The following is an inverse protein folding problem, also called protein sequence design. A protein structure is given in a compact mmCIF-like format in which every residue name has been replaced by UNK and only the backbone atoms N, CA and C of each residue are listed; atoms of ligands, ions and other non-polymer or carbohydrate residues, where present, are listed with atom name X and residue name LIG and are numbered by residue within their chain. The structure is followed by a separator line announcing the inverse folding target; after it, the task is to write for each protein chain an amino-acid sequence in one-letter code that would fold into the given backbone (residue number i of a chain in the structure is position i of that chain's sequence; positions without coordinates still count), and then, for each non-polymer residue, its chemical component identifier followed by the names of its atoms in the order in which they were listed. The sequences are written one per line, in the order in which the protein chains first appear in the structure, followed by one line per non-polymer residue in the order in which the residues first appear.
data_IF_682422570861
#
_entry.id   IF_682422570861
#
_cell.length_a   1.000
_cell.length_b   1.000
_cell.length_c   1.000
_cell.angle_alpha   90.00
_cell.angle_beta   90.00
_cell.angle_gamma   90.00
#
_symmetry.space_group_name_H-M   'P 1'
#
loop_
_entity.id
_entity.type
_entity.pdbx_description
1 polymer ?
#
# COMPACT_ATOMS: atom_id res chain seq x y z
N UNK A 1 -18.88 -83.49 31.71
CA UNK A 1 -18.54 -84.08 30.05
C UNK A 1 -17.28 -82.71 30.19
N UNK A 2 -16.42 -83.34 30.91
CA UNK A 2 -15.10 -82.14 30.58
C UNK A 2 -14.60 -82.19 29.25
N UNK A 3 -14.42 -80.62 28.81
CA UNK A 3 -13.95 -80.74 27.16
C UNK A 3 -12.66 -80.97 27.25
N UNK A 4 -11.92 -81.64 26.06
CA UNK A 4 -10.75 -82.43 25.74
C UNK A 4 -9.53 -81.30 25.40
N UNK A 5 -8.33 -80.83 26.55
CA UNK A 5 -7.73 -80.24 26.47
C UNK A 5 -6.95 -79.83 24.78
N UNK A 6 -7.55 -80.03 23.80
CA UNK A 6 -6.88 -80.04 23.03
C UNK A 6 -8.07 -78.82 22.36
N UNK A 7 -9.20 -79.45 22.49
CA UNK A 7 -9.90 -78.04 22.20
C UNK A 7 -9.93 -76.74 22.78
N UNK A 8 -9.61 -76.51 24.13
CA UNK A 8 -8.70 -75.28 25.00
C UNK A 8 -7.63 -75.14 24.26
N UNK A 9 -6.50 -75.59 24.08
CA UNK A 9 -5.81 -75.10 22.52
C UNK A 9 -6.00 -74.21 21.47
N UNK A 10 -6.70 -74.84 21.08
CA UNK A 10 -7.53 -74.23 19.82
C UNK A 10 -8.41 -72.99 19.60
N UNK A 11 -9.20 -73.09 20.98
CA UNK A 11 -9.95 -71.56 21.19
C UNK A 11 -8.86 -70.92 21.69
N UNK A 12 -7.89 -71.24 22.40
CA UNK A 12 -6.80 -69.91 22.84
C UNK A 12 -5.83 -69.76 22.23
N UNK A 13 -5.67 -70.60 21.15
CA UNK A 13 -4.73 -69.63 19.81
C UNK A 13 -5.98 -69.14 19.13
N UNK A 14 -6.90 -69.50 19.00
CA UNK A 14 -7.78 -68.62 18.04
C UNK A 14 -8.17 -67.41 18.60
N UNK A 15 -8.42 -67.06 19.82
CA UNK A 15 -8.29 -65.74 20.88
C UNK A 15 -7.25 -65.05 20.24
N UNK A 16 -6.22 -65.65 20.56
CA UNK A 16 -4.87 -64.68 20.49
C UNK A 16 -4.24 -64.40 18.83
N UNK A 17 -5.06 -64.73 17.77
CA UNK A 17 -4.81 -64.14 16.39
C UNK A 17 -5.92 -63.68 16.36
N UNK A 18 -7.30 -63.64 16.82
CA UNK A 18 -8.27 -62.47 16.63
C UNK A 18 -7.52 -61.40 17.53
N UNK A 19 -7.34 -61.25 18.54
CA UNK A 19 -6.51 -60.57 19.19
C UNK A 19 -5.35 -59.67 18.50
N UNK A 20 -4.78 -60.04 17.82
CA UNK A 20 -3.79 -59.62 17.53
C UNK A 20 -4.14 -58.95 15.37
N UNK A 21 -5.52 -59.50 15.37
CA UNK A 21 -5.90 -59.17 13.94
C UNK A 21 -6.41 -57.70 14.41
N UNK A 22 -7.41 -57.85 15.47
CA UNK A 22 -8.48 -56.76 16.25
C UNK A 22 -7.11 -55.28 16.66
N UNK A 23 -5.97 -55.72 16.90
CA UNK A 23 -5.14 -54.55 17.37
C UNK A 23 -4.34 -54.10 16.27
N UNK A 24 -4.28 -54.86 15.01
CA UNK A 24 -3.69 -54.09 13.56
C UNK A 24 -4.14 -52.53 13.00
N UNK A 25 -5.35 -52.37 13.06
CA UNK A 25 -5.80 -51.37 12.94
C UNK A 25 -5.38 -49.88 13.88
N UNK A 26 -5.49 -50.35 15.18
CA UNK A 26 -5.01 -49.56 16.24
C UNK A 26 -3.36 -49.06 15.75
N UNK A 27 -2.75 -50.14 15.50
CA UNK A 27 -1.12 -49.99 15.59
C UNK A 27 -0.94 -48.87 13.90
N UNK A 28 -1.74 -49.00 13.11
CA UNK A 28 -1.68 -48.51 11.66
C UNK A 28 -2.55 -47.41 11.86
N UNK A 29 -3.52 -46.79 12.83
CA UNK A 29 -3.92 -45.69 13.23
C UNK A 29 -2.92 -44.71 13.87
N UNK A 30 -2.27 -45.52 14.70
CA UNK A 30 -1.18 -44.66 15.24
C UNK A 30 0.35 -44.33 14.63
N UNK A 31 0.81 -44.91 14.00
CA UNK A 31 1.78 -44.79 12.77
C UNK A 31 1.22 -43.48 11.76
N UNK A 32 0.26 -43.73 11.73
CA UNK A 32 -0.53 -42.57 10.51
C UNK A 32 -0.93 -41.14 11.24
N UNK A 33 -1.18 -41.00 12.72
CA UNK A 33 -0.98 -39.88 13.52
C UNK A 33 0.26 -39.50 13.93
N UNK A 34 1.65 -40.37 14.13
CA UNK A 34 2.68 -40.00 14.23
C UNK A 34 3.51 -39.33 12.97
N UNK A 35 3.11 -40.23 11.53
CA UNK A 35 3.75 -39.89 10.20
C UNK A 35 3.14 -37.97 10.19
N UNK A 36 2.00 -38.04 10.53
CA UNK A 36 1.02 -36.46 10.38
C UNK A 36 2.02 -35.29 11.56
N UNK A 37 1.81 -36.06 12.27
CA UNK A 37 2.54 -34.85 13.54
C UNK A 37 4.58 -34.55 13.34
N UNK A 38 4.60 -35.30 12.28
CA UNK A 38 6.35 -35.20 12.00
C UNK A 38 6.17 -34.18 11.07
N UNK A 39 5.08 -34.40 10.32
CA UNK A 39 5.08 -33.35 8.78
C UNK A 39 4.81 -31.91 9.24
N UNK A 40 3.76 -32.16 10.36
CA UNK A 40 3.35 -30.26 10.59
C UNK A 40 4.87 -29.79 11.19
N UNK A 41 5.47 -31.00 12.55
CA UNK A 41 6.74 -30.70 13.11
C UNK A 41 7.84 -29.61 12.50
N UNK A 42 7.63 -30.07 11.08
CA UNK A 42 8.51 -29.73 9.66
C UNK A 42 8.00 -28.77 9.05
N UNK A 43 7.02 -28.00 8.81
CA UNK A 43 6.16 -26.96 8.41
C UNK A 43 6.17 -26.07 9.60
N UNK A 44 6.71 -26.04 10.96
CA UNK A 44 6.78 -24.88 12.04
C UNK A 44 8.31 -24.38 12.71
N UNK A 45 9.23 -25.46 11.96
CA UNK A 45 10.91 -24.92 11.79
C UNK A 45 10.55 -23.58 11.35
N UNK A 46 10.66 -22.42 12.74
CA UNK A 46 11.12 -20.96 11.24
C UNK A 46 12.37 -20.92 10.79
N UNK A 47 12.03 -20.62 9.45
CA UNK A 47 13.09 -20.46 8.37
C UNK A 47 14.51 -20.00 8.98
N UNK A 48 15.46 -20.36 8.35
CA UNK A 48 16.55 -20.10 9.65
C UNK A 48 17.13 -18.77 9.27
N UNK A 49 17.51 -17.62 10.18
CA UNK A 49 17.42 -16.37 10.54
C UNK A 49 18.36 -15.92 9.17
N UNK A 50 18.07 -15.27 8.39
CA UNK A 50 18.46 -14.74 7.34
C UNK A 50 19.57 -13.79 7.41
N UNK A 51 20.55 -13.16 7.03
CA UNK A 51 21.48 -12.94 6.73
C UNK A 51 20.82 -11.09 6.82
N UNK A 52 21.16 -9.99 7.45
CA UNK A 52 20.33 -8.87 7.16
C UNK A 52 20.96 -8.17 6.10
N UNK A 53 22.52 -8.35 5.79
CA UNK A 53 22.75 -7.91 4.58
C UNK A 53 21.94 -8.59 3.21
N UNK A 54 21.60 -10.07 3.22
CA UNK A 54 21.01 -10.57 1.83
C UNK A 54 19.68 -9.91 2.03
N UNK A 55 19.07 -9.41 2.98
CA UNK A 55 17.65 -9.18 2.81
C UNK A 55 17.60 -7.62 2.52
N UNK A 56 18.37 -7.37 2.68
CA UNK A 56 18.94 -5.64 2.11
C UNK A 56 18.95 -5.96 0.67
N UNK A 57 19.99 -6.19 0.35
CA UNK A 57 20.38 -6.68 -0.96
C UNK A 57 19.36 -6.95 -1.82
N UNK A 58 17.97 -8.11 -1.21
CA UNK A 58 17.39 -8.73 -1.76
C UNK A 58 16.16 -7.60 -1.84
N UNK A 59 15.78 -6.62 -1.04
CA UNK A 59 14.89 -6.03 -1.12
C UNK A 59 15.40 -4.68 -1.95
N UNK A 60 16.32 -4.40 -1.98
CA UNK A 60 16.82 -2.99 -3.14
C UNK A 60 17.34 -3.76 -4.61
N UNK A 61 17.50 -5.17 -5.15
CA UNK A 61 17.22 -5.54 -6.44
C UNK A 61 16.34 -5.85 -6.48
N UNK A 62 15.17 -6.14 -5.55
CA UNK A 62 13.68 -6.11 -6.18
C UNK A 62 13.07 -4.98 -6.19
N UNK A 63 13.25 -3.88 -5.56
CA UNK A 63 12.96 -2.54 -5.93
C UNK A 63 13.84 -2.12 -7.32
N UNK A 64 14.59 -2.16 -7.14
CA UNK A 64 15.35 -1.83 -8.79
C UNK A 64 14.56 -2.07 -9.82
N UNK A 65 14.29 -3.34 -9.94
CA UNK A 65 13.74 -4.08 -10.57
C UNK A 65 12.13 -3.98 -11.21
N UNK A 66 11.43 -3.64 -9.93
CA UNK A 66 10.51 -3.24 -9.86
C UNK A 66 9.99 -1.43 -10.35
N UNK A 67 10.74 -0.69 -9.78
CA UNK A 67 10.78 0.65 -9.79
C UNK A 67 11.47 1.53 -11.21
N UNK A 68 12.32 0.69 -11.84
CA UNK A 68 13.06 1.50 -12.84
C UNK A 68 12.76 0.30 -13.97
N UNK A 69 11.71 -0.22 -13.95
CA UNK A 69 11.48 -0.72 -15.28
C UNK A 69 10.73 0.15 -16.47
N UNK A 70 11.17 0.35 -17.94
CA UNK A 70 10.40 0.74 -18.88
C UNK A 70 9.26 0.81 -18.89
N UNK A 71 8.41 1.88 -19.53
CA UNK A 71 7.25 2.25 -19.88
C UNK A 71 6.55 2.31 -18.54
N UNK A 72 6.97 2.24 -17.58
CA UNK A 72 5.96 3.16 -16.39
C UNK A 72 5.61 4.72 -16.46
N UNK A 73 4.66 4.65 -15.97
CA UNK A 73 4.10 6.18 -15.69
C UNK A 73 4.67 6.76 -14.68
N UNK A 74 5.15 7.95 -14.65
CA UNK A 74 5.18 8.86 -13.75
C UNK A 74 5.03 9.82 -13.79
N UNK A 75 5.38 10.64 -12.33
CA UNK A 75 4.94 12.01 -11.80
C UNK A 75 5.85 12.49 -10.38
N UNK A 76 6.15 13.67 -10.54
CA UNK A 76 7.23 14.23 -9.35
C UNK A 76 6.23 14.59 -8.75
N UNK A 77 6.16 13.96 -7.20
CA UNK A 77 5.52 14.48 -6.25
C UNK A 77 6.37 15.57 -5.06
N UNK A 78 5.90 16.90 -4.65
CA UNK A 78 6.92 17.37 -3.36
C UNK A 78 5.62 17.94 -2.68
N UNK A 79 5.80 18.33 -1.59
CA UNK A 79 5.01 18.37 0.00
C UNK A 79 5.62 19.19 0.56
N UNK A 80 4.78 20.46 1.55
CA UNK A 80 5.15 20.86 2.39
C UNK A 80 5.59 20.07 4.07
N UNK A 81 7.12 20.50 3.84
CA UNK A 81 7.43 20.37 5.34
C UNK A 81 6.33 20.46 6.48
N UNK A 82 6.38 19.06 7.50
CA UNK A 82 5.25 19.31 8.42
C UNK A 82 6.33 19.41 9.58
N UNK A 83 6.59 20.84 10.19
CA UNK A 83 7.63 21.16 11.50
C UNK A 83 6.87 20.68 12.58
N UNK A 84 7.34 19.37 12.77
CA UNK A 84 7.36 18.70 14.40
C UNK A 84 8.17 17.54 14.50
N UNK A 85 9.60 18.21 14.07
CA UNK A 85 11.08 17.22 14.24
C UNK A 85 11.51 16.64 12.99
N UNK A 86 10.38 16.55 11.67
CA UNK A 86 10.89 15.59 10.53
C UNK A 86 11.46 16.77 9.89
N UNK A 87 12.99 16.78 9.34
CA UNK A 87 13.52 17.30 9.12
C UNK A 87 13.51 18.31 7.55
N UNK A 88 14.71 19.04 8.11
CA UNK A 88 15.22 20.30 6.49
C UNK A 88 15.37 19.49 5.51
N UNK A 89 14.85 18.33 5.29
CA UNK A 89 15.65 17.66 4.18
C UNK A 89 14.21 17.64 3.31
N UNK A 90 14.91 16.96 1.54
CA UNK A 90 14.20 17.45 -0.03
C UNK A 90 13.12 16.05 0.71
N UNK A 91 11.41 17.06 -0.06
CA UNK A 91 10.61 15.26 0.75
C UNK A 91 10.14 15.40 -0.98
N UNK A 92 11.18 15.89 -2.06
CA UNK A 92 10.60 15.50 -3.36
C UNK A 92 10.54 13.82 -3.81
N UNK A 93 9.96 13.05 -4.45
CA UNK A 93 10.10 11.79 -4.52
C UNK A 93 8.96 11.66 -6.95
N UNK A 94 9.83 11.17 -7.10
CA UNK A 94 9.49 10.49 -8.45
C UNK A 94 8.32 8.93 -7.86
N UNK A 95 6.95 9.59 -8.58
CA UNK A 95 5.82 8.08 -8.42
C UNK A 95 5.23 7.40 -9.41
N UNK A 96 5.66 6.24 -9.20
CA UNK A 96 5.64 4.86 -10.44
C UNK A 96 4.20 4.32 -10.40
N UNK A 97 3.97 4.58 -11.74
CA UNK A 97 2.40 4.02 -11.75
C UNK A 97 2.52 2.94 -13.01
N UNK A 98 2.17 1.51 -12.96
CA UNK A 98 2.04 0.22 -13.75
C UNK A 98 1.29 0.62 -14.89
N UNK A 99 -0.25 1.12 -14.65
CA UNK A 99 -0.51 1.14 -15.40
C UNK A 99 -1.68 2.85 -15.39
N UNK A 100 -2.20 3.19 -16.20
CA UNK A 100 -3.17 4.42 -16.33
C UNK A 100 -4.44 4.77 -15.16
N UNK A 101 -4.41 4.60 -14.02
CA UNK A 101 -4.99 4.86 -13.47
C UNK A 101 -5.65 6.14 -13.17
N UNK A 102 -6.94 6.39 -12.46
CA UNK A 102 -7.39 7.54 -12.30
C UNK A 102 -6.65 8.08 -11.15
N UNK A 103 -6.92 9.46 -10.85
CA UNK A 103 -6.45 10.52 -10.05
C UNK A 103 -7.24 9.96 -8.54
N UNK A 104 -8.13 9.50 -8.67
CA UNK A 104 -8.91 9.29 -6.90
C UNK A 104 -8.64 8.02 -6.57
N UNK A 105 -7.78 7.16 -7.47
CA UNK A 105 -7.60 5.82 -6.66
C UNK A 105 -5.48 5.77 -6.31
N UNK A 106 -5.29 6.60 -6.95
CA UNK A 106 -3.97 7.37 -6.70
C UNK A 106 -3.87 7.97 -5.21
N UNK A 107 -4.75 8.86 -5.37
CA UNK A 107 -4.60 10.02 -4.19
C UNK A 107 -5.73 9.17 -2.70
N UNK A 108 -5.77 8.36 -3.05
CA UNK A 108 -6.80 7.24 -2.09
C UNK A 108 -5.40 6.61 -0.94
N UNK A 109 -5.69 5.51 -0.57
CA UNK A 109 -4.84 5.00 0.48
C UNK A 109 -3.23 5.08 -0.18
N UNK A 110 -2.49 4.79 -1.26
CA UNK A 110 -1.60 4.63 -1.59
C UNK A 110 -0.65 6.13 -1.31
N UNK A 111 -1.34 7.08 -1.16
CA UNK A 111 -0.92 8.48 -1.12
C UNK A 111 -0.48 8.83 0.35
N UNK A 112 -0.75 8.10 1.04
CA UNK A 112 -0.47 8.53 2.69
C UNK A 112 1.19 7.46 3.07
N UNK A 113 1.85 7.22 1.69
CA UNK A 113 2.92 6.48 1.86
C UNK A 113 4.17 8.08 1.86
N UNK A 114 3.76 8.76 1.02
CA UNK A 114 4.40 9.55 0.78
C UNK A 114 4.08 10.93 1.64
N UNK A 115 3.21 11.00 1.74
CA UNK A 115 2.40 12.36 2.71
C UNK A 115 3.14 12.00 4.35
N UNK A 116 3.03 12.90 5.02
CA UNK A 116 4.02 12.86 6.56
C UNK A 116 2.32 12.15 7.11
N UNK A 117 2.66 11.38 8.00
CA UNK A 117 1.63 10.57 8.80
C UNK A 117 1.70 11.96 10.18
N UNK A 118 0.57 12.37 10.84
CA UNK A 118 0.13 13.18 11.90
C UNK A 118 0.10 12.19 12.80
N UNK A 119 0.24 12.80 14.18
CA UNK A 119 -0.01 12.07 15.75
C UNK A 119 -1.36 12.57 15.94
N UNK A 120 -2.64 11.36 15.88
CA UNK A 120 -3.96 12.01 15.71
C UNK A 120 -4.55 11.56 14.90
N UNK A 121 -4.32 11.35 13.70
CA UNK A 121 -4.66 11.16 12.12
C UNK A 121 -5.56 12.27 11.87
N UNK A 122 -5.45 13.73 12.17
CA UNK A 122 -6.14 14.50 11.53
C UNK A 122 -5.33 15.35 10.71
N UNK A 123 -4.38 15.05 9.66
CA UNK A 123 -3.77 15.93 8.77
C UNK A 123 -5.07 16.36 7.54
N UNK A 124 -4.83 17.54 7.21
CA UNK A 124 -5.54 17.83 5.96
C UNK A 124 -4.60 18.48 5.11
N UNK A 125 -4.59 17.55 3.68
CA UNK A 125 -3.48 18.45 2.38
C UNK A 125 -4.22 18.48 1.34
N UNK A 126 -4.19 19.65 0.76
CA UNK A 126 -4.48 20.44 -1.08
C UNK A 126 -2.97 19.58 -1.72
N UNK A 127 -3.82 19.22 -2.90
CA UNK A 127 -3.01 17.91 -3.98
C UNK A 127 -3.55 19.59 -4.71
N UNK A 128 -2.40 19.95 -5.11
CA UNK A 128 -2.22 20.98 -6.52
C UNK A 128 -1.31 20.14 -7.66
N UNK A 129 -1.97 20.85 -8.69
CA UNK A 129 -0.97 20.19 -10.10
C UNK A 129 -0.45 22.15 -10.20
N UNK A 130 1.29 21.53 -10.55
CA UNK A 130 2.20 22.56 -10.62
C UNK A 130 3.12 21.92 -12.18
N UNK A 131 2.31 23.00 -13.10
CA UNK A 131 2.66 22.44 -14.58
C UNK A 131 3.41 24.21 -14.39
N UNK A 132 4.83 23.77 -15.22
CA UNK A 132 5.79 25.19 -15.84
C UNK A 132 5.09 25.72 -17.17
N UNK A 133 4.63 27.52 -16.92
CA UNK A 133 4.05 27.92 -17.69
C UNK A 133 5.17 28.53 -18.61
N UNK A 134 6.62 29.19 -17.88
CA UNK A 134 7.33 29.30 -18.08
C UNK A 134 8.44 29.30 -17.21
N UNK A 135 9.51 28.40 -17.66
CA UNK A 135 11.42 28.48 -16.59
C UNK A 135 11.91 29.19 -16.11
N UNK A 136 12.34 29.25 -15.49
CA UNK A 136 13.35 30.03 -14.43
C UNK A 136 14.18 30.48 -15.80
N UNK A 137 14.63 31.94 -15.87
CA UNK A 137 15.83 31.99 -16.25
C UNK A 137 16.61 32.60 -15.87
N UNK A 138 18.00 32.11 -15.49
CA UNK A 138 19.32 32.18 -14.86
C UNK A 138 19.51 33.70 -15.94
N UNK A 139 20.05 34.24 -15.22
CA UNK A 139 20.64 35.90 -15.72
C UNK A 139 22.03 35.81 -16.06
N UNK A 140 22.57 36.22 -17.27
CA UNK A 140 24.07 36.60 -17.29
C UNK A 140 24.86 37.61 -16.20
N UNK A 141 26.29 37.22 -15.97
CA UNK A 141 26.63 38.54 -14.55
C UNK A 141 26.17 39.76 -14.91
N UNK A 142 25.47 40.41 -13.40
CA UNK A 142 25.04 41.76 -13.70
C UNK A 142 23.43 41.79 -13.84
N UNK A 143 22.72 40.80 -14.44
CA UNK A 143 21.41 40.90 -14.42
C UNK A 143 20.42 40.28 -13.72
N UNK A 144 19.45 40.82 -13.48
CA UNK A 144 18.14 40.33 -12.27
C UNK A 144 18.13 38.97 -12.80
N UNK A 145 17.45 38.04 -11.81
CA UNK A 145 16.86 36.29 -12.28
C UNK A 145 15.87 36.89 -12.22
N UNK A 146 15.16 36.41 -13.94
CA UNK A 146 13.60 36.52 -14.11
C UNK A 146 13.43 35.21 -13.39
N UNK A 147 11.85 35.12 -12.28
CA UNK A 147 11.75 34.23 -12.19
C UNK A 147 10.88 33.21 -13.52
N UNK A 148 10.91 32.01 -13.02
CA UNK A 148 9.86 31.26 -13.79
C UNK A 148 7.99 31.85 -13.34
N UNK A 149 7.49 30.57 -14.63
CA UNK A 149 6.07 30.81 -13.81
C UNK A 149 5.57 29.74 -13.86
N UNK A 150 4.65 28.83 -12.68
CA UNK A 150 4.30 28.02 -12.87
C UNK A 150 2.69 28.39 -12.23
N UNK A 151 1.68 27.69 -13.21
CA UNK A 151 0.29 27.62 -13.20
C UNK A 151 -0.29 26.58 -11.93
N UNK A 152 -0.96 26.50 -10.79
CA UNK A 152 -1.31 25.92 -10.20
C UNK A 152 -2.65 25.49 -10.00
N UNK A 153 -2.92 24.74 -10.41
CA UNK A 153 -4.58 23.82 -10.13
C UNK A 153 -4.79 22.91 -9.48
N UNK A 154 -5.70 23.41 -8.16
CA UNK A 154 -6.21 22.14 -7.31
C UNK A 154 -6.89 21.17 -7.41
N UNK A 155 -6.38 20.15 -7.56
CA UNK A 155 -6.48 18.77 -7.60
C UNK A 155 -7.99 18.51 -6.84
N UNK A 156 -7.39 18.16 -5.44
CA UNK A 156 -8.11 17.17 -4.21
C UNK A 156 -7.89 17.57 -3.30
N UNK A 157 -8.66 17.67 -2.22
CA UNK A 157 -8.29 17.17 -0.31
C UNK A 157 -8.36 16.21 -0.19
N UNK A 158 -7.16 15.83 0.33
CA UNK A 158 -6.87 14.45 0.67
C UNK A 158 -6.68 14.69 2.60
N UNK A 159 -7.48 13.83 2.99
CA UNK A 159 -7.47 13.95 4.64
C UNK A 159 -7.01 12.60 5.36
N UNK A 160 -6.39 12.24 6.21
CA UNK A 160 -5.76 11.17 7.01
C UNK A 160 -7.48 10.46 7.72
N UNK A 161 -8.05 10.80 7.89
CA UNK A 161 -9.33 10.52 8.85
C UNK A 161 -10.40 10.23 7.42
N UNK A 162 -10.28 10.29 6.22
CA UNK A 162 -10.91 9.94 4.52
C UNK A 162 -10.40 8.49 4.04
N UNK A 163 -11.67 7.60 3.96
CA UNK A 163 -11.66 6.47 3.37
C UNK A 163 -10.66 7.25 1.49
N UNK A 164 -11.39 8.11 1.10
CA UNK A 164 -11.14 8.34 -0.04
C UNK A 164 -10.95 9.63 -0.23
N UNK A 165 -9.83 10.55 -1.12
CA UNK A 165 -9.75 11.94 -1.28
C UNK A 165 -11.26 12.15 -2.05
N UNK A 166 -11.38 14.24 -1.94
CA UNK A 166 -12.77 14.34 -2.36
C UNK A 166 -11.47 15.18 -3.66
N UNK A 167 -12.39 15.15 -4.67
CA UNK A 167 -11.89 15.51 -6.18
C UNK A 167 -12.34 16.97 -6.34
N UNK A 168 -12.07 17.81 -6.59
CA UNK A 168 -12.34 19.53 -6.76
C UNK A 168 -12.58 19.75 -8.37
N UNK A 169 -12.20 18.62 -9.08
CA UNK A 169 -12.48 18.82 -10.65
C UNK A 169 -12.33 17.22 -10.81
N UNK A 170 -13.13 17.04 -12.42
CA UNK A 170 -13.19 15.89 -12.95
C UNK A 170 -11.90 14.87 -12.99
N UNK A 171 -12.24 13.34 -12.27
CA UNK A 171 -11.40 12.69 -12.25
C UNK A 171 -10.61 12.08 -13.42
N UNK A 172 -9.33 12.39 -13.60
CA UNK A 172 -8.43 12.31 -14.83
C UNK A 172 -7.64 11.00 -14.66
N UNK A 173 -6.99 10.89 -15.26
CA UNK A 173 -6.07 9.27 -15.25
C UNK A 173 -4.67 10.15 -15.56
N UNK A 174 -3.99 9.18 -14.53
CA UNK A 174 -2.60 9.75 -14.31
C UNK A 174 -1.53 10.47 -15.52
N UNK A 175 -1.79 9.66 -16.85
CA UNK A 175 -1.31 10.03 -17.18
C UNK A 175 -1.33 11.55 -18.86
N UNK A 176 -2.62 12.39 -17.77
CA UNK A 176 -2.71 13.36 -18.14
C UNK A 176 -2.02 14.20 -17.21
N UNK A 177 -1.22 13.82 -16.28
CA UNK A 177 -0.73 14.30 -15.15
C UNK A 177 1.30 14.44 -15.72
N UNK A 178 1.36 13.73 -16.81
CA UNK A 178 2.65 13.71 -16.98
C UNK A 178 3.44 14.79 -17.23
N UNK A 179 4.60 15.16 -17.11
CA UNK A 179 5.28 16.43 -17.10
C UNK A 179 4.89 17.23 -16.03
N UNK A 180 4.45 17.35 -15.07
CA UNK A 180 3.57 18.08 -14.13
C UNK A 180 4.54 17.77 -12.74
N UNK A 181 3.98 18.66 -11.72
CA UNK A 181 4.56 18.01 -10.21
C UNK A 181 3.45 18.32 -9.70
N UNK A 182 3.04 16.81 -8.76
CA UNK A 182 1.90 17.16 -7.77
C UNK A 182 2.66 17.57 -6.35
N UNK A 183 1.45 18.85 -5.84
CA UNK A 183 2.37 19.30 -4.71
C UNK A 183 1.46 18.81 -3.66
N UNK A 184 1.71 18.43 -2.75
CA UNK A 184 0.92 18.61 -1.02
C UNK A 184 1.28 19.54 0.01
N UNK A 185 0.05 20.63 -0.34
CA UNK A 185 -0.24 21.58 0.46
C UNK A 185 -0.32 21.23 2.29
N UNK A 186 0.22 21.38 3.36
CA UNK A 186 -0.16 21.27 4.62
C UNK A 186 -0.78 21.81 5.23
N UNK A 187 -1.98 21.91 5.48
CA UNK A 187 -3.61 22.28 5.75
C UNK A 187 -3.71 22.25 7.32
N UNK A 188 -2.55 21.66 8.07
CA UNK A 188 -3.06 21.32 9.41
C UNK A 188 -3.95 20.27 9.72
N UNK A 189 -4.55 20.76 10.74
CA UNK A 189 -5.91 20.05 11.84
C UNK A 189 -7.25 20.89 11.19
N UNK A 190 -7.07 21.74 10.13
CA UNK A 190 -8.50 22.48 9.04
C UNK A 190 -8.85 21.05 8.89
N UNK A 191 -10.93 21.51 9.18
CA UNK A 191 -11.52 20.29 8.48
C UNK A 191 -11.55 20.35 7.14
N UNK A 192 -11.38 19.08 6.89
CA UNK A 192 -11.84 18.39 5.31
C UNK A 192 -12.59 19.07 4.30
N UNK A 193 -14.04 19.06 5.04
CA UNK A 193 -14.94 19.05 4.66
C UNK A 193 -15.11 20.86 4.25
N UNK A 194 -14.59 21.89 5.10
CA UNK A 194 -14.78 23.35 4.76
C UNK A 194 -13.78 23.45 3.76
N UNK A 195 -12.37 22.78 3.78
CA UNK A 195 -11.51 23.04 2.77
C UNK A 195 -11.91 22.52 1.76
N UNK A 196 -12.67 21.56 1.58
CA UNK A 196 -13.06 20.78 -0.09
C UNK A 196 -14.32 21.94 -0.48
N UNK A 197 -15.22 22.47 0.23
CA UNK A 197 -16.04 23.21 -0.38
C UNK A 197 -16.40 25.03 -0.55
N UNK A 198 -14.63 25.04 0.00
CA UNK A 198 -13.92 26.52 -0.31
C UNK A 198 -13.93 26.74 -1.61
N UNK A 199 -13.76 28.03 -2.68
CA UNK A 199 -13.25 27.97 -3.84
C UNK A 199 -11.86 27.94 -3.39
N UNK A 200 -11.19 26.77 -4.53
CA UNK A 200 -9.86 26.87 -5.10
C UNK A 200 -10.06 27.31 -6.55
N UNK A 201 -9.71 28.91 -6.52
CA UNK A 201 -9.29 28.89 -8.15
C UNK A 201 -7.59 28.30 -8.79
N UNK A 202 -8.36 28.00 -9.86
CA UNK A 202 -6.37 27.95 -10.95
C UNK A 202 -5.93 29.47 -10.62
N UNK A 203 -4.55 29.11 -10.24
CA UNK A 203 -3.47 30.92 -10.26
C UNK A 203 -1.88 30.63 -11.04
N UNK A 204 -1.88 31.58 -10.87
CA UNK A 204 -0.06 32.02 -11.61
C UNK A 204 0.37 31.90 -10.70
N UNK A 205 1.85 31.21 -9.82
CA UNK A 205 2.46 31.85 -9.13
C UNK A 205 3.98 31.92 -9.87
N UNK A 206 4.72 32.71 -9.03
CA UNK A 206 6.15 32.82 -9.46
C UNK A 206 7.46 32.05 -9.21
N UNK A 207 8.36 31.78 -9.90
CA UNK A 207 8.81 30.43 -8.99
C UNK A 207 10.46 30.48 -9.09
N UNK A 208 11.04 30.21 -8.25
CA UNK A 208 12.43 30.44 -8.02
C UNK A 208 13.27 29.13 -9.23
N UNK A 209 12.19 28.38 -9.05
CA UNK A 209 12.74 26.47 -9.40
C UNK A 209 11.84 26.48 -10.36
N UNK A 210 12.40 25.88 -11.18
CA UNK A 210 11.78 24.81 -12.00
C UNK A 210 10.95 23.66 -11.67
N UNK A 211 10.14 23.64 -11.75
CA UNK A 211 9.22 22.12 -11.51
C UNK A 211 9.40 20.80 -12.50
N UNK A 212 9.95 21.10 -13.80
CA UNK A 212 10.21 19.99 -14.68
C UNK A 212 11.96 19.53 -13.27
N UNK A 213 11.56 18.00 -13.52
CA UNK A 213 12.59 16.85 -13.84
C UNK A 213 13.06 16.00 -14.55
N UNK A 214 14.02 15.62 -14.66
CA UNK A 214 14.45 14.68 -15.31
C UNK A 214 14.53 12.90 -14.69
N UNK A 215 13.60 12.55 -15.01
CA UNK A 215 13.55 10.86 -14.77
C UNK A 215 14.73 10.08 -14.40
N UNK A 216 15.93 10.17 -15.33
CA UNK A 216 16.93 9.74 -15.38
C UNK A 216 18.22 10.29 -14.44
N UNK A 217 17.80 11.87 -13.96
CA UNK A 217 18.64 12.01 -12.65
C UNK A 217 18.47 11.39 -11.26
N UNK A 218 16.60 10.99 -11.74
CA UNK A 218 16.51 10.33 -10.34
C UNK A 218 16.84 8.99 -9.47
N UNK A 219 17.45 8.93 -8.77
CA UNK A 219 18.06 8.08 -7.63
C UNK A 219 16.85 7.56 -7.52
N UNK A 220 16.91 6.17 -7.26
CA UNK A 220 16.36 4.73 -6.79
C UNK A 220 15.41 4.97 -6.09
N UNK A 221 16.19 5.87 -4.54
CA UNK A 221 15.43 5.90 -3.17
C UNK A 221 14.31 6.83 -3.49
N UNK A 222 14.63 7.84 -3.66
CA UNK A 222 13.45 8.50 -4.41
C UNK A 222 12.29 8.29 -4.81
N UNK A 223 12.39 7.24 -5.83
CA UNK A 223 11.41 6.74 -6.97
C UNK A 223 10.46 5.43 -6.08
N UNK A 224 9.18 6.31 -6.19
CA UNK A 224 8.30 5.21 -5.08
C UNK A 224 7.38 4.61 -6.24
N UNK A 225 7.09 3.56 -5.88
CA UNK A 225 6.12 2.31 -6.83
C UNK A 225 4.92 3.07 -6.13
N UNK A 226 3.83 3.33 -6.44
CA UNK A 226 2.64 3.14 -6.17
C UNK A 226 1.50 2.17 -7.28
N UNK A 227 0.68 1.18 -6.59
CA UNK A 227 0.40 -0.34 -6.73
C UNK A 227 -0.57 0.56 -6.18
N UNK A 228 -1.81 0.11 -6.80
CA UNK A 228 -3.14 0.44 -6.21
C UNK A 228 -3.63 -1.67 -7.00
N UNK A 229 -4.00 -2.11 -5.53
CA UNK A 229 -4.35 -3.16 -5.76
C UNK A 229 -5.99 -3.00 -6.59
N UNK A 230 -6.11 -3.54 -7.59
CA UNK A 230 -7.35 -3.74 -8.19
C UNK A 230 -8.68 -4.46 -7.26
N UNK A 231 -9.18 -3.73 -6.82
CA UNK A 231 -10.68 -4.44 -6.33
C UNK A 231 -11.41 -5.79 -6.54
N UNK A 232 -11.30 -6.66 -5.98
CA UNK A 232 -11.88 -7.57 -6.93
C UNK A 232 -13.21 -7.36 -7.37
N UNK A 233 -13.80 -7.25 -8.16
CA UNK A 233 -14.98 -7.30 -8.64
C UNK A 233 -15.95 -8.33 -7.96
N UNK A 234 -16.79 -7.73 -6.91
CA UNK A 234 -17.31 -8.94 -5.77
C UNK A 234 -18.07 -8.26 -4.93
N UNK A 235 -17.83 -6.70 -4.38
CA UNK A 235 -18.23 -6.43 -3.25
C UNK A 235 -19.46 -5.46 -3.62
N UNK A 236 -19.75 -4.89 -4.52
CA UNK A 236 -21.12 -4.09 -4.72
C UNK A 236 -21.98 -4.45 -5.22
N UNK A 237 -22.86 -5.08 -3.78
CA UNK A 237 -24.14 -5.87 -4.13
C UNK A 237 -24.35 -5.93 -2.49
N UNK A 238 -23.71 -6.37 -1.37
CA UNK A 238 -24.25 -6.51 0.14
C UNK A 238 -25.02 -5.08 0.30
N UNK A 239 -25.98 -4.66 0.19
CA UNK A 239 -27.16 -3.99 0.98
C UNK A 239 -26.74 -4.07 2.52
N UNK A 240 -26.16 -3.02 3.34
CA UNK A 240 -25.92 -2.87 4.39
C UNK A 240 -27.53 -3.87 5.42
N UNK A 241 -26.98 -4.67 6.55
CA UNK A 241 -28.28 -5.26 6.94
C UNK A 241 -29.00 -4.43 7.48
N UNK A 242 -30.57 -4.36 7.31
CA UNK A 242 -31.04 -3.05 7.26
C UNK A 242 -31.30 -3.20 9.15
N UNK A 243 -30.86 -1.92 9.31
CA UNK A 243 -31.02 -1.90 10.83
C UNK A 243 -32.69 -2.55 11.43
N UNK A 244 -32.79 -3.34 12.16
CA UNK A 244 -34.38 -3.47 12.54
C UNK A 244 -34.35 -2.67 13.95
N UNK A 245 -34.97 -1.60 14.00
CA UNK A 245 -35.63 -0.60 14.79
C UNK A 245 -36.28 -1.31 15.77
N UNK A 246 -35.90 -1.21 17.08
CA UNK A 246 -36.57 -1.87 18.38
C UNK A 246 -37.30 -1.16 18.63
N UNK A 247 -38.74 -0.73 18.19
CA UNK A 247 -39.71 0.13 19.27
C UNK A 247 -39.72 0.18 20.64
N UNK A 248 -39.55 1.71 20.52
CA UNK A 248 -39.31 2.35 22.23
C UNK A 248 -40.95 2.09 22.69
N UNK A 249 -40.95 1.52 23.33
CA UNK A 249 -42.11 1.64 24.50
C UNK A 249 -42.47 2.56 25.39
N UNK A 250 -43.55 3.22 25.59
CA UNK A 250 -43.85 4.53 25.97
C UNK A 250 -44.20 4.10 27.40
#
# INVERSE_FOLDING_TARGET
MTLPDSALQVIGGAAVLLLLWLLRPLVRAGLARARLSWTRARRTLPPPPRDPQDEWRQREASHRRDVLRPGLLHVAFDRESVSLGDDSEEHWRLLMFEENLPLSAVLGRPIFRVLASVPGGQATWLIELREDVRAPQRSAAGEPERPGLVRVTPLAVVAQQWSAPRLLHADVPVSRLMGATLYARYLGRQDPADVAEAPHPIREEETGASTAYDEAQVGANDRVMIRVRPHPPGTAGQAPPSATRSPRSS
#
